data_IF_367248428585
#
_entry.id   IF_367248428585
#
_cell.length_a   1.000
_cell.length_b   1.000
_cell.length_c   1.000
_cell.angle_alpha   90.00
_cell.angle_beta   90.00
_cell.angle_gamma   90.00
#
_symmetry.space_group_name_H-M   'P 1'
#
loop_
_entity.id
_entity.type
_entity.pdbx_description
1 polymer ?
#
# COMPACT_ATOMS: atom_id res chain seq x y z
N UNK A 1 17.95 -28.29 -17.91
CA UNK A 1 17.14 -28.23 -16.46
C UNK A 1 18.51 -28.19 -15.16
N UNK A 2 18.29 -26.96 -14.51
CA UNK A 2 19.26 -26.42 -13.99
C UNK A 2 18.80 -27.44 -12.73
N UNK A 3 19.18 -28.11 -11.65
CA UNK A 3 18.48 -28.36 -10.07
C UNK A 3 18.25 -27.02 -9.34
N UNK A 4 17.52 -27.51 -8.69
CA UNK A 4 16.42 -26.77 -7.73
C UNK A 4 17.79 -25.77 -6.78
N UNK A 5 18.57 -26.96 -6.04
CA UNK A 5 19.65 -26.00 -5.44
C UNK A 5 20.37 -25.25 -5.74
N UNK A 6 20.86 -25.45 -7.17
CA UNK A 6 21.90 -24.59 -8.11
C UNK A 6 20.94 -23.17 -8.57
N UNK A 7 20.24 -22.91 -8.49
CA UNK A 7 19.01 -21.75 -8.59
C UNK A 7 18.86 -21.30 -7.26
N UNK A 8 18.69 -21.87 -6.06
CA UNK A 8 19.16 -21.40 -4.84
C UNK A 8 20.08 -20.98 -4.66
N UNK A 9 21.16 -21.61 -4.51
CA UNK A 9 22.77 -20.66 -4.43
C UNK A 9 22.42 -19.80 -5.19
N UNK A 10 22.52 -19.34 -6.71
CA UNK A 10 22.31 -18.11 -7.20
C UNK A 10 21.50 -17.09 -6.61
N UNK A 11 20.70 -17.38 -6.58
CA UNK A 11 19.63 -16.22 -5.72
C UNK A 11 20.78 -15.82 -4.29
N UNK A 12 21.13 -16.90 -3.56
CA UNK A 12 21.66 -16.43 -1.98
C UNK A 12 22.77 -16.04 -1.69
N UNK A 13 23.43 -16.21 -3.15
CA UNK A 13 24.57 -15.81 -3.00
C UNK A 13 24.99 -14.02 -3.08
N UNK A 14 23.65 -13.68 -3.38
CA UNK A 14 24.04 -12.40 -3.72
C UNK A 14 23.29 -11.29 -2.50
N UNK A 15 23.12 -12.34 -1.76
CA UNK A 15 21.88 -11.57 -0.70
C UNK A 15 23.04 -10.81 0.54
N UNK A 16 22.59 -9.74 1.41
CA UNK A 16 23.41 -9.30 2.36
C UNK A 16 22.80 -9.82 3.32
N UNK A 17 24.06 -10.36 4.31
CA UNK A 17 22.97 -10.95 5.45
C UNK A 17 22.19 -10.02 6.31
N UNK A 18 22.08 -8.76 6.18
CA UNK A 18 20.79 -8.49 6.67
C UNK A 18 19.78 -9.12 6.04
N UNK A 19 19.54 -9.23 4.94
CA UNK A 19 18.54 -9.53 3.85
C UNK A 19 18.09 -11.46 4.42
N UNK A 20 19.34 -12.04 4.78
CA UNK A 20 19.18 -13.10 4.77
C UNK A 20 18.19 -13.00 6.77
N UNK A 21 19.05 -12.41 7.39
CA UNK A 21 18.22 -12.31 8.62
C UNK A 21 16.90 -12.22 8.82
N UNK A 22 16.53 -10.92 7.99
CA UNK A 22 15.28 -10.47 8.23
C UNK A 22 14.23 -10.81 7.66
N UNK A 23 14.38 -11.89 6.69
CA UNK A 23 13.65 -12.99 5.76
C UNK A 23 13.32 -14.23 6.57
N UNK A 24 14.28 -14.37 7.50
CA UNK A 24 14.12 -15.77 8.83
C UNK A 24 13.06 -15.08 10.17
N UNK A 25 13.66 -14.06 10.23
CA UNK A 25 12.57 -13.20 11.40
C UNK A 25 11.36 -12.68 11.02
N UNK A 26 11.45 -12.49 9.57
CA UNK A 26 9.55 -12.19 9.25
C UNK A 26 9.27 -13.39 9.23
N UNK A 27 9.35 -14.22 8.53
CA UNK A 27 9.19 -15.82 8.60
C UNK A 27 8.68 -16.29 9.65
N UNK A 28 9.55 -16.76 10.68
CA UNK A 28 9.32 -16.76 12.11
C UNK A 28 8.47 -16.15 12.87
N UNK A 29 8.33 -14.65 13.29
CA UNK A 29 7.00 -13.91 13.46
C UNK A 29 5.77 -14.43 13.14
N UNK A 30 5.96 -14.29 11.58
CA UNK A 30 4.73 -14.52 11.01
C UNK A 30 4.30 -15.79 12.14
N UNK A 31 4.51 -16.78 11.54
CA UNK A 31 4.44 -18.08 12.45
C UNK A 31 3.57 -17.99 14.09
N UNK A 32 4.61 -17.20 14.47
CA UNK A 32 4.13 -17.11 15.94
C UNK A 32 2.64 -16.18 16.40
N UNK A 33 2.73 -14.91 15.42
CA UNK A 33 1.58 -13.99 15.59
C UNK A 33 0.53 -14.81 15.14
N UNK A 34 0.52 -16.27 13.99
CA UNK A 34 -0.42 -16.99 13.53
C UNK A 34 -0.88 -17.42 14.46
N UNK A 35 0.00 -18.35 15.32
CA UNK A 35 -0.03 -19.19 16.38
C UNK A 35 -1.03 -18.91 17.81
N UNK A 36 -0.72 -17.64 17.82
CA UNK A 36 -1.43 -16.45 18.61
C UNK A 36 -3.11 -15.78 18.81
N UNK A 37 -3.47 -15.89 17.12
CA UNK A 37 -4.47 -15.45 16.53
C UNK A 37 -4.10 -13.82 16.71
N UNK A 38 -2.92 -13.13 16.65
CA UNK A 38 -2.33 -11.82 16.69
C UNK A 38 -2.96 -11.17 15.14
N UNK A 39 -4.23 -10.49 15.23
CA UNK A 39 -4.57 -9.76 14.03
C UNK A 39 -3.86 -8.34 14.14
N UNK A 40 -3.57 -7.50 12.85
CA UNK A 40 -3.54 -6.15 12.76
C UNK A 40 -4.47 -5.22 13.11
N UNK A 41 -4.52 -4.40 13.82
CA UNK A 41 -5.43 -3.14 13.83
C UNK A 41 -5.69 -2.50 12.91
N UNK A 42 -7.13 -2.03 12.12
CA UNK A 42 -7.40 -1.31 10.61
C UNK A 42 -8.01 -0.23 11.26
N UNK A 43 -8.24 0.03 12.66
CA UNK A 43 -9.02 1.80 12.71
C UNK A 43 -8.00 1.96 14.61
N UNK A 44 -7.56 3.27 14.31
CA UNK A 44 -6.97 3.51 15.59
C UNK A 44 -7.34 5.14 15.79
N UNK A 45 -7.88 5.48 16.73
CA UNK A 45 -7.95 7.04 17.07
C UNK A 45 -6.57 7.80 17.01
N UNK A 46 -6.78 8.62 16.20
CA UNK A 46 -5.78 9.70 15.34
C UNK A 46 -5.94 10.93 16.02
N UNK A 47 -5.07 12.09 16.23
CA UNK A 47 -4.83 12.95 16.51
C UNK A 47 -4.03 14.10 15.29
N UNK A 48 -4.49 13.99 13.66
CA UNK A 48 -3.80 14.39 12.85
C UNK A 48 -3.46 15.91 12.53
N UNK A 49 -2.34 16.67 12.17
CA UNK A 49 -2.58 17.89 11.70
C UNK A 49 -2.23 17.82 10.06
N UNK A 50 -3.23 18.31 9.67
CA UNK A 50 -3.10 18.73 8.15
C UNK A 50 -1.73 19.91 7.81
N UNK A 51 -1.25 19.49 6.48
CA UNK A 51 -0.03 19.81 6.11
C UNK A 51 0.06 20.94 5.26
N UNK A 52 0.69 22.21 5.21
CA UNK A 52 0.73 22.96 3.58
C UNK A 52 2.05 22.78 3.66
N UNK A 53 1.54 22.27 2.06
CA UNK A 53 2.24 21.53 1.15
C UNK A 53 2.27 22.20 -0.19
N UNK A 54 3.32 22.67 -0.48
CA UNK A 54 3.25 23.27 -1.87
C UNK A 54 2.36 22.33 -3.12
N UNK A 55 2.60 22.65 -4.51
CA UNK A 55 1.58 21.89 -5.39
C UNK A 55 2.49 20.78 -5.80
N UNK A 56 2.15 19.66 -5.99
CA UNK A 56 2.89 18.59 -6.56
C UNK A 56 2.56 18.39 -8.07
N UNK A 57 3.85 17.39 -9.07
CA UNK A 57 3.89 17.79 -10.67
C UNK A 57 2.29 16.95 -10.62
N UNK A 58 1.67 16.83 -11.46
CA UNK A 58 0.37 16.17 -12.38
C UNK A 58 0.96 15.48 -12.43
N UNK A 59 0.54 13.69 -11.81
CA UNK A 59 0.27 13.03 -12.68
C UNK A 59 -0.93 12.44 -13.70
N UNK A 60 -0.01 11.49 -14.57
CA UNK A 60 -0.61 11.27 -16.04
C UNK A 60 -2.26 10.57 -15.34
N UNK A 61 -3.50 10.97 -16.12
CA UNK A 61 -4.96 10.09 -15.53
C UNK A 61 -4.73 8.95 -16.00
N UNK A 62 -4.83 7.98 -14.75
CA UNK A 62 -5.20 6.66 -15.02
C UNK A 62 -6.76 6.71 -13.93
N UNK A 63 -6.88 7.13 -13.48
CA UNK A 63 -8.48 7.18 -12.86
C UNK A 63 -9.44 7.63 -13.95
N UNK A 64 -10.67 7.20 -14.79
CA UNK A 64 -11.24 7.39 -15.57
C UNK A 64 -12.69 7.66 -15.21
N UNK A 65 -12.91 7.75 -13.77
CA UNK A 65 -14.32 7.59 -13.39
C UNK A 65 -14.88 6.46 -13.18
N UNK A 66 -16.20 6.40 -12.65
CA UNK A 66 -17.04 5.14 -12.50
C UNK A 66 -16.01 3.94 -12.50
N UNK A 67 -15.19 3.73 -11.08
CA UNK A 67 -14.58 2.65 -11.26
C UNK A 67 -13.48 2.59 -12.18
N UNK A 68 -13.44 2.91 -13.15
CA UNK A 68 -12.72 2.23 -14.18
C UNK A 68 -11.11 3.12 -14.25
N UNK A 69 -9.67 2.68 -14.20
CA UNK A 69 -8.30 2.43 -14.19
C UNK A 69 -7.77 2.01 -15.02
N UNK A 70 -6.91 2.79 -15.37
CA UNK A 70 -6.14 2.53 -16.24
C UNK A 70 -4.45 2.22 -16.23
N UNK A 71 -3.94 1.40 -15.72
CA UNK A 71 -2.32 1.11 -14.90
C UNK A 71 -1.57 0.19 -16.34
N UNK A 72 -0.78 0.46 -16.57
CA UNK A 72 0.59 -0.42 -17.07
C UNK A 72 -0.22 -0.34 -18.88
N UNK A 73 -1.19 0.50 -19.18
CA UNK A 73 -1.79 0.02 -20.27
C UNK A 73 -2.43 -0.84 -20.36
N UNK A 74 -3.38 -1.25 -18.88
CA UNK A 74 -4.22 -2.33 -18.91
C UNK A 74 -5.26 -1.53 -18.71
N UNK A 75 -6.37 -1.66 -18.95
CA UNK A 75 -7.90 -0.88 -18.36
C UNK A 75 -9.04 -1.77 -17.56
N UNK A 76 -9.48 -1.53 -16.98
CA UNK A 76 -9.95 -2.21 -16.37
C UNK A 76 -11.35 -1.06 -15.48
N UNK A 77 -12.29 -1.22 -15.98
CA UNK A 77 -13.89 -1.28 -15.48
C UNK A 77 -13.89 -1.90 -14.25
N UNK A 78 -14.29 -1.59 -13.14
CA UNK A 78 -15.20 -2.43 -12.28
C UNK A 78 -16.85 -2.24 -12.44
N UNK A 79 -17.62 -3.35 -12.41
CA UNK A 79 -19.08 -3.22 -12.86
C UNK A 79 -19.46 -3.59 -10.90
N UNK A 80 -19.64 -2.40 -10.48
CA UNK A 80 -20.16 -1.97 -9.03
C UNK A 80 -19.58 -1.53 -7.98
N UNK A 81 -18.68 -2.62 -6.97
CA UNK A 81 -18.15 -2.58 -6.20
C UNK A 81 -16.22 -2.91 -6.69
N UNK A 82 -15.41 -1.82 -5.94
CA UNK A 82 -13.86 -2.48 -6.57
C UNK A 82 -13.28 -3.55 -6.00
N UNK A 83 -13.15 -4.32 -6.96
CA UNK A 83 -12.43 -5.69 -6.40
C UNK A 83 -10.89 -5.23 -5.68
N UNK A 84 -10.22 -4.36 -4.38
CA UNK A 84 -9.00 -3.93 -3.97
C UNK A 84 -8.08 -5.15 -4.41
N UNK A 85 -8.21 -6.37 -4.40
CA UNK A 85 -7.55 -7.91 -4.55
C UNK A 85 -7.55 -8.30 -5.78
N UNK A 86 -7.69 -7.30 -6.71
CA UNK A 86 -7.78 -7.47 -8.30
C UNK A 86 -6.24 -8.13 -8.99
N UNK A 87 -6.75 -9.57 -9.41
CA UNK A 87 -5.27 -10.18 -9.57
C UNK A 87 -4.92 -10.43 -11.07
N UNK A 88 -5.78 -10.43 -11.69
CA UNK A 88 -5.93 -11.07 -13.14
C UNK A 88 -4.61 -10.52 -14.01
N UNK A 89 -3.98 -9.04 -13.98
CA UNK A 89 -3.34 -8.29 -14.07
C UNK A 89 -1.91 -8.14 -13.76
N UNK A 90 -1.93 -9.00 -12.96
CA UNK A 90 -1.08 -9.50 -11.70
C UNK A 90 -0.24 -8.08 -10.38
N UNK A 91 0.29 -8.59 -9.83
CA UNK A 91 0.57 -7.68 -8.15
C UNK A 91 0.86 -6.50 -8.58
N UNK A 92 1.84 -6.04 -9.93
CA UNK A 92 2.33 -4.34 -9.78
C UNK A 92 1.06 -4.07 -10.34
N UNK A 93 0.07 -4.64 -10.89
CA UNK A 93 -1.42 -3.65 -11.04
C UNK A 93 -1.99 -3.50 -10.24
N UNK A 94 -2.14 -4.34 -9.81
CA UNK A 94 -3.10 -4.55 -8.24
C UNK A 94 -2.18 -3.62 -7.12
N UNK A 95 -0.86 -3.33 -6.97
CA UNK A 95 -0.71 -2.08 -6.31
C UNK A 95 -0.55 -1.17 -6.64
N UNK A 96 -0.95 -0.63 -8.05
CA UNK A 96 -1.20 0.55 -8.50
C UNK A 96 -2.81 1.01 -7.52
N UNK A 97 -3.53 0.23 -8.19
CA UNK A 97 -4.58 0.55 -7.77
C UNK A 97 -4.72 1.05 -6.37
N UNK A 98 -4.04 0.32 -5.46
CA UNK A 98 -3.94 0.58 -4.17
C UNK A 98 -3.21 1.63 -3.57
N UNK A 99 -2.18 2.27 -4.58
CA UNK A 99 -1.58 3.28 -4.74
C UNK A 99 -2.54 4.98 -4.36
N UNK A 100 -3.38 5.32 -4.91
CA UNK A 100 -4.27 6.02 -4.90
C UNK A 100 -3.13 7.68 -5.41
N UNK A 101 -2.41 7.07 -6.18
CA UNK A 101 -1.85 8.26 -6.47
C UNK A 101 -2.98 8.75 -7.74
N UNK A 102 -4.04 8.41 -8.40
CA UNK A 102 -4.96 9.40 -8.87
C UNK A 102 -5.82 10.46 -8.15
N UNK A 103 -5.45 10.45 -7.10
CA UNK A 103 -6.31 11.42 -6.14
C UNK A 103 -5.80 12.50 -5.96
N UNK A 104 -4.51 13.16 -6.76
CA UNK A 104 -3.85 13.99 -7.58
C UNK A 104 -4.59 14.94 -8.81
N UNK A 105 -5.47 14.02 -9.11
CA UNK A 105 -5.70 14.16 -10.44
C UNK A 105 -7.21 14.99 -10.45
N UNK A 106 -7.63 15.96 -11.36
CA UNK A 106 -8.79 17.12 -11.00
C UNK A 106 -9.83 16.38 -11.06
N UNK A 107 -9.92 15.56 -11.27
CA UNK A 107 -11.77 14.70 -11.34
C UNK A 107 -11.95 14.10 -9.49
N UNK A 108 -12.35 15.21 -8.84
CA UNK A 108 -12.82 14.83 -7.37
C UNK A 108 -14.17 14.32 -7.04
N UNK A 109 -14.80 13.78 -7.76
CA UNK A 109 -16.33 13.49 -7.46
C UNK A 109 -16.25 12.27 -7.06
N UNK A 110 -15.67 11.75 -6.99
CA UNK A 110 -15.43 10.23 -6.33
C UNK A 110 -14.60 10.23 -5.39
N UNK A 111 -13.20 11.35 -5.09
CA UNK A 111 -12.10 10.51 -4.01
C UNK A 111 -12.18 10.17 -3.05
N UNK A 112 -13.19 10.41 -2.23
CA UNK A 112 -13.41 10.03 -0.86
C UNK A 112 -14.80 9.19 -0.89
N UNK A 113 -15.24 8.53 -1.70
CA UNK A 113 -15.89 7.08 -2.27
C UNK A 113 -14.44 6.18 -2.20
N UNK A 114 -13.84 6.26 -3.21
CA UNK A 114 -12.75 5.48 -3.22
C UNK A 114 -12.30 5.16 -1.79
N UNK A 115 -11.59 6.40 -1.51
CA UNK A 115 -10.63 6.39 0.01
C UNK A 115 -11.77 5.26 0.86
N UNK A 116 -12.94 5.97 1.38
CA UNK A 116 -14.26 4.91 2.34
C UNK A 116 -14.24 3.75 1.77
N UNK A 117 -14.80 3.04 0.14
CA UNK A 117 -14.35 2.13 0.13
C UNK A 117 -13.54 1.06 0.18
N UNK A 118 -12.14 1.52 0.40
CA UNK A 118 -10.68 0.65 0.39
C UNK A 118 -10.66 0.91 2.00
N UNK A 119 -11.06 1.38 3.11
CA UNK A 119 -11.24 1.23 4.08
C UNK A 119 -12.33 0.33 4.66
N UNK A 120 -13.57 -0.03 4.39
CA UNK A 120 -14.67 -0.48 4.83
C UNK A 120 -14.21 -1.85 4.07
N UNK A 121 -13.33 -2.12 3.31
CA UNK A 121 -13.10 -3.64 2.82
C UNK A 121 -11.47 -3.87 3.44
N UNK A 122 -10.60 -2.54 3.92
CA UNK A 122 -9.42 -3.21 4.77
C UNK A 122 -9.32 -4.40 5.45
N UNK A 123 -10.02 -5.35 5.70
CA UNK A 123 -9.82 -6.07 6.57
C UNK A 123 -9.35 -7.66 6.09
N UNK A 124 -10.05 -7.56 4.34
CA UNK A 124 -9.67 -8.33 3.81
C UNK A 124 -8.75 -7.89 2.30
N UNK A 125 -8.64 -6.67 2.49
CA UNK A 125 -7.35 -6.38 1.90
C UNK A 125 -5.97 -6.99 1.34
N UNK A 126 -4.81 -7.65 0.79
CA UNK A 126 -3.70 -8.47 1.11
C UNK A 126 -2.54 -7.58 0.23
N UNK A 127 -2.86 -7.34 -0.80
CA UNK A 127 -1.91 -7.04 -1.31
C UNK A 127 -1.36 -5.54 -0.71
N UNK A 128 -2.66 -4.94 -0.91
CA UNK A 128 -2.93 -3.48 -0.45
C UNK A 128 -1.91 -3.06 1.36
N UNK A 129 -1.91 -4.15 1.83
CA UNK A 129 -1.87 -4.15 3.45
C UNK A 129 -0.02 -4.13 3.12
N UNK A 130 0.77 -4.47 2.25
CA UNK A 130 1.63 -4.90 2.33
C UNK A 130 2.42 -3.48 2.68
N UNK A 131 3.69 -3.48 3.21
CA UNK A 131 4.37 -2.42 3.58
C UNK A 131 4.71 -1.07 1.90
N UNK A 132 5.27 -1.73 1.17
CA UNK A 132 5.07 -0.84 -0.11
C UNK A 132 4.24 0.17 -0.54
N UNK A 133 2.74 -0.87 -0.67
CA UNK A 133 1.84 -0.07 -1.18
C UNK A 133 0.71 0.82 0.24
N UNK A 134 1.19 0.35 1.47
CA UNK A 134 1.10 1.19 2.50
C UNK A 134 1.89 2.67 2.57
N UNK A 135 3.11 2.70 2.22
CA UNK A 135 3.95 3.76 2.38
C UNK A 135 3.65 4.29 1.01
N UNK A 136 3.15 4.58 0.04
CA UNK A 136 2.91 4.98 -1.19
C UNK A 136 1.18 5.87 -0.93
N UNK A 137 0.09 4.84 -0.62
CA UNK A 137 -0.90 5.24 -0.43
C UNK A 137 -1.19 6.05 0.84
N UNK A 138 -0.21 5.44 2.11
CA UNK A 138 -0.31 6.94 3.20
C UNK A 138 0.27 8.38 3.17
N UNK A 139 1.36 8.72 1.98
CA UNK A 139 1.56 9.78 1.20
C UNK A 139 0.46 10.82 0.11
N UNK A 140 0.06 9.77 -0.35
CA UNK A 140 -0.98 10.49 -1.36
C UNK A 140 -2.28 10.97 -0.59
N UNK A 141 -2.77 9.95 0.56
CA UNK A 141 -3.78 10.07 1.14
C UNK A 141 -3.45 11.44 1.94
N UNK A 142 -2.20 11.76 2.83
CA UNK A 142 -1.74 12.80 3.54
C UNK A 142 -1.94 13.64 2.34
N UNK A 143 -1.25 14.09 1.44
CA UNK A 143 -1.50 15.02 0.23
C UNK A 143 -3.07 15.53 -0.10
N UNK A 144 -3.40 14.23 -0.37
CA UNK A 144 -5.28 14.64 -1.12
C UNK A 144 -6.29 15.41 0.53
N UNK A 145 -5.58 15.04 1.20
CA UNK A 145 -6.11 15.50 2.58
C UNK A 145 -5.77 16.69 2.95
N UNK A 146 -4.54 16.91 2.82
CA UNK A 146 -3.96 18.48 3.09
C UNK A 146 -4.22 19.44 2.04
N UNK A 147 -4.23 19.11 0.79
CA UNK A 147 -4.36 19.69 -0.46
C UNK A 147 -5.82 20.26 -0.19
N UNK A 148 -7.10 19.51 -0.31
CA UNK A 148 -8.50 19.73 0.45
C UNK A 148 -9.15 20.06 1.42
N UNK A 149 -8.07 20.06 2.58
CA UNK A 149 -8.43 20.85 3.55
C UNK A 149 -9.86 19.35 4.33
N UNK A 150 -9.55 18.53 4.12
CA UNK A 150 -10.53 17.30 4.56
C UNK A 150 -10.30 16.37 5.41
N UNK A 151 -11.41 17.00 6.45
CA UNK A 151 -11.38 15.96 8.08
C UNK A 151 -12.50 14.71 7.85
N UNK A 152 -11.79 13.28 7.64
CA UNK A 152 -12.95 12.52 7.61
C UNK A 152 -11.96 11.80 8.99
N UNK A 153 -12.99 11.37 9.84
CA UNK A 153 -12.67 10.56 10.74
C UNK A 153 -12.09 9.03 10.82
N UNK A 154 -12.93 8.44 9.95
CA UNK A 154 -12.73 6.85 9.39
C UNK A 154 -11.45 6.98 8.72
N UNK A 155 -11.20 7.69 7.58
CA UNK A 155 -9.94 7.64 7.08
C UNK A 155 -9.02 8.16 7.93
N UNK A 156 -8.86 8.73 8.59
CA UNK A 156 -7.90 9.28 9.54
C UNK A 156 -7.54 8.53 10.34
N UNK A 157 -8.23 7.68 11.06
CA UNK A 157 -7.93 6.39 12.10
C UNK A 157 -7.49 5.07 10.82
N UNK A 158 -7.88 4.97 9.98
CA UNK A 158 -7.87 3.94 9.47
C UNK A 158 -6.47 4.46 8.58
N UNK A 159 -5.66 5.21 8.46
CA UNK A 159 -4.73 5.81 7.93
C UNK A 159 -3.68 5.87 9.04
N UNK A 160 -3.85 6.09 10.71
CA UNK A 160 -3.21 6.25 11.33
C UNK A 160 -2.92 4.57 12.05
N UNK A 161 -4.18 3.60 11.59
CA UNK A 161 -3.90 2.21 11.61
C UNK A 161 -2.77 1.13 10.76
N UNK A 162 -2.94 1.77 9.23
CA UNK A 162 -2.19 1.46 8.44
C UNK A 162 -0.54 1.52 8.79
N UNK A 163 -0.66 2.93 9.25
CA UNK A 163 1.30 3.20 10.08
C UNK A 163 1.71 2.42 10.98
N UNK A 164 0.72 1.95 11.91
CA UNK A 164 1.15 1.41 12.82
C UNK A 164 2.12 -0.46 11.99
N UNK A 165 0.45 -0.79 11.13
CA UNK A 165 1.21 -1.94 10.41
C UNK A 165 2.44 -1.54 9.32
N UNK A 166 2.67 -0.60 8.86
CA UNK A 166 3.89 0.04 8.07
C UNK A 166 5.22 -0.49 9.36
N UNK A 167 5.08 0.60 10.31
CA UNK A 167 6.16 0.55 11.21
C UNK A 167 6.52 -1.08 11.63
N UNK A 168 5.71 -1.99 11.91
CA UNK A 168 5.85 -3.53 12.67
C UNK A 168 6.31 -4.18 11.19
N UNK A 169 6.53 -3.54 10.08
CA UNK A 169 6.28 -4.42 8.96
C UNK A 169 7.66 -4.28 7.60
N UNK A 170 8.31 -3.36 8.05
CA UNK A 170 9.42 -2.59 7.28
C UNK A 170 10.34 -2.98 6.65
N UNK A 171 10.24 -3.05 5.36
CA UNK A 171 10.96 -4.35 4.22
C UNK A 171 12.52 -4.47 4.20
N UNK A 172 13.16 -4.72 5.20
CA UNK A 172 14.55 -4.74 5.92
C UNK A 172 15.36 -6.01 4.61
N UNK A 173 14.46 -6.98 4.36
CA UNK A 173 14.43 -8.04 3.57
C UNK A 173 14.41 -8.06 2.10
N UNK A 174 14.19 -6.65 1.89
CA UNK A 174 14.40 -6.43 0.33
C UNK A 174 15.43 -5.06 -0.03
N UNK A 175 15.33 -4.29 1.03
CA UNK A 175 16.22 -3.46 1.50
C UNK A 175 15.92 -2.22 0.20
N UNK A 176 16.93 -1.63 -0.42
CA UNK A 176 16.53 -0.41 -1.58
C UNK A 176 15.47 0.10 -1.90
N UNK A 177 14.74 0.84 -2.74
CA UNK A 177 13.46 1.17 -2.74
C UNK A 177 12.75 1.35 -2.05
N UNK A 178 12.22 0.16 -1.49
CA UNK A 178 11.40 -0.72 -0.32
C UNK A 178 11.26 -0.20 0.80
N UNK A 179 12.35 -0.14 1.52
CA UNK A 179 12.94 0.40 2.78
C UNK A 179 12.78 1.50 2.66
N UNK A 180 13.52 2.94 1.90
CA UNK A 180 13.64 4.09 1.24
C UNK A 180 12.00 4.80 2.09
N UNK A 181 11.22 3.89 0.95
CA UNK A 181 9.57 4.26 0.65
C UNK A 181 8.93 4.14 2.03
N UNK A 182 9.33 2.91 2.51
CA UNK A 182 8.73 2.96 3.96
C UNK A 182 9.39 4.10 4.53
N UNK A 183 10.47 4.08 5.01
CA UNK A 183 10.85 5.41 5.89
C UNK A 183 10.24 6.81 5.23
N UNK A 184 10.53 7.13 4.01
CA UNK A 184 9.84 8.33 4.03
C UNK A 184 8.75 8.74 4.15
N UNK A 185 7.97 8.19 4.20
CA UNK A 185 6.62 7.98 4.18
C UNK A 185 6.13 8.15 5.75
N UNK A 186 6.96 7.26 6.92
CA UNK A 186 6.66 7.12 8.51
C UNK A 186 7.03 8.77 8.68
#
# INVERSE_FOLDING_TARGET
MLSRKILLFNTVKFLKPIQIWYRLYYFARKKIRDTIGKKPLFSKESTIKLLNLIESIHIIDCYKGQNRFIFLNLDKKFEGKIDWNYSEYGKLWTYNLTYFDYLSQDNQEDNLSLMNSFVDDISTIKDGLEPFPISLRGINWIKYLSYNSIRDKNIENSLYAQYYILLDNLEYHLLGNHLLENGFSL
#
